data_IF_615791522892
#
_entry.id   IF_615791522892
#
_cell.length_a   1.000
_cell.length_b   1.000
_cell.length_c   1.000
_cell.angle_alpha   90.00
_cell.angle_beta   90.00
_cell.angle_gamma   90.00
#
_symmetry.space_group_name_H-M   'P 1'
#
loop_
_entity.id
_entity.type
_entity.pdbx_description
1 polymer ?
#
# COMPACT_ATOMS: atom_id res chain seq x y z
N UNK A 1 9.28 -0.99 23.01
CA UNK A 1 8.92 -0.41 22.43
C UNK A 1 7.53 -0.72 22.61
N UNK A 2 6.75 0.20 22.87
CA UNK A 2 5.23 0.27 22.47
C UNK A 2 4.32 -0.10 21.41
N UNK A 3 3.67 -1.09 21.02
CA UNK A 3 2.83 -1.59 19.69
C UNK A 3 1.64 -0.87 19.74
N UNK A 4 2.28 0.21 18.52
CA UNK A 4 1.42 1.32 18.00
C UNK A 4 0.67 0.72 17.61
N UNK A 5 -0.92 1.06 17.94
CA UNK A 5 -1.98 0.67 17.08
C UNK A 5 -2.21 0.78 16.00
N UNK A 6 -2.43 0.16 14.91
CA UNK A 6 -2.12 0.49 13.53
C UNK A 6 -3.83 0.92 13.20
N UNK A 7 -3.65 1.85 12.89
CA UNK A 7 -5.28 3.03 12.92
C UNK A 7 -5.49 2.54 11.17
N UNK A 8 -6.56 2.98 11.49
CA UNK A 8 -7.35 2.62 9.80
C UNK A 8 -8.65 1.57 9.70
N UNK A 9 -9.63 1.22 8.91
CA UNK A 9 -10.50 0.13 8.55
C UNK A 9 -9.78 -1.33 8.30
N UNK A 10 -10.65 -2.50 8.81
CA UNK A 10 -10.16 -3.34 8.29
C UNK A 10 -11.03 -3.92 6.89
N UNK A 11 -10.41 -3.86 5.90
CA UNK A 11 -11.26 -3.95 4.55
C UNK A 11 -10.31 -5.31 4.02
N UNK A 12 -11.07 -5.82 3.09
CA UNK A 12 -10.42 -7.12 2.22
C UNK A 12 -10.53 -6.55 1.04
N UNK A 13 -9.57 -6.92 -0.18
CA UNK A 13 -9.98 -7.06 -1.48
C UNK A 13 -8.74 -6.67 -1.86
N UNK A 14 -8.88 -6.58 -3.64
CA UNK A 14 -7.71 -6.73 -4.59
C UNK A 14 -7.61 -5.22 -5.28
N UNK A 15 -6.47 -4.43 -5.33
CA UNK A 15 -6.57 -3.49 -6.08
C UNK A 15 -5.91 -3.90 -7.16
N UNK A 16 -5.84 -3.42 -8.40
CA UNK A 16 -4.91 -3.68 -9.63
C UNK A 16 -4.72 -1.82 -10.04
N UNK A 17 -3.32 -1.94 -10.05
CA UNK A 17 -3.27 -0.12 -10.50
C UNK A 17 -2.07 -0.44 -11.26
N UNK A 18 -2.72 0.68 -12.46
CA UNK A 18 -1.58 0.73 -13.55
C UNK A 18 -0.09 1.86 -12.66
N UNK A 19 1.04 1.29 -12.16
CA UNK A 19 2.04 1.87 -11.99
C UNK A 19 2.84 3.06 -12.62
N UNK A 20 2.37 4.59 -12.28
CA UNK A 20 3.26 5.32 -13.29
C UNK A 20 5.22 4.76 -12.83
N UNK A 21 5.49 5.03 -14.01
CA UNK A 21 7.36 5.24 -14.23
C UNK A 21 8.23 6.66 -12.84
N UNK A 22 8.75 5.76 -12.84
CA UNK A 22 9.64 7.02 -11.73
C UNK A 22 8.82 6.82 -9.84
N UNK A 23 8.20 6.05 -9.94
CA UNK A 23 7.65 5.89 -8.41
C UNK A 23 8.19 4.15 -8.26
N UNK A 24 8.24 3.99 -6.81
CA UNK A 24 8.54 2.71 -6.47
C UNK A 24 7.32 1.84 -5.94
N UNK A 25 6.67 0.66 -6.04
CA UNK A 25 5.87 -0.30 -5.90
C UNK A 25 5.27 0.27 -4.35
N UNK A 26 6.06 0.73 -3.17
CA UNK A 26 5.64 1.17 -2.16
C UNK A 26 4.89 2.34 -1.90
N UNK A 27 5.58 3.12 -2.64
CA UNK A 27 5.17 4.73 -2.71
C UNK A 27 3.56 4.32 -3.26
N UNK A 28 3.47 3.97 -4.27
CA UNK A 28 1.59 3.67 -4.66
C UNK A 28 1.01 3.05 -3.86
N UNK A 29 1.74 1.73 -3.23
CA UNK A 29 1.44 0.97 -2.06
C UNK A 29 0.07 1.97 -0.99
N UNK A 30 1.26 2.75 -0.54
CA UNK A 30 0.82 4.12 0.80
C UNK A 30 0.17 5.00 0.15
N UNK A 31 -0.10 5.43 -0.97
CA UNK A 31 -1.16 6.33 -1.16
C UNK A 31 -2.70 5.31 -1.45
N UNK A 32 -2.76 4.20 -2.05
CA UNK A 32 -3.69 3.30 -2.02
C UNK A 32 -4.08 2.84 -0.78
N UNK A 33 -3.14 2.79 0.11
CA UNK A 33 -3.49 2.71 1.83
C UNK A 33 -4.21 3.56 2.53
N UNK A 34 -3.45 4.75 2.19
CA UNK A 34 -4.19 6.39 2.96
C UNK A 34 -5.64 6.46 2.31
N UNK A 35 -5.41 6.39 0.71
CA UNK A 35 -7.21 6.53 -0.15
C UNK A 35 -7.80 5.70 0.57
N UNK A 36 -7.99 4.35 0.85
CA UNK A 36 -9.28 3.32 1.60
C UNK A 36 -9.24 3.54 3.01
N UNK A 37 -8.16 3.95 3.29
CA UNK A 37 -8.31 4.18 5.13
C UNK A 37 -7.95 2.64 5.73
N UNK A 38 -7.07 2.09 5.26
CA UNK A 38 -6.64 0.32 5.17
C UNK A 38 -5.78 0.29 6.07
N UNK A 39 -6.20 -0.54 7.00
CA UNK A 39 -5.39 -1.14 8.27
C UNK A 39 -3.65 -1.63 7.86
N UNK A 40 -4.31 -2.56 6.65
CA UNK A 40 -2.72 -3.35 6.39
C UNK A 40 -3.35 -3.17 4.51
N UNK A 41 -1.94 -3.14 4.04
CA UNK A 41 -1.70 -3.21 3.02
C UNK A 41 -0.56 -4.08 2.27
N UNK A 42 -0.52 -4.69 1.17
CA UNK A 42 0.69 -5.18 0.30
C UNK A 42 0.63 -5.33 -0.93
N UNK A 43 1.74 -5.42 -1.36
CA UNK A 43 1.66 -5.91 -3.29
C UNK A 43 2.47 -7.33 -3.02
N UNK A 44 2.29 -7.74 -4.45
CA UNK A 44 2.98 -8.58 -4.83
C UNK A 44 3.72 -9.11 -5.99
N UNK A 45 5.25 -7.89 -5.02
CA UNK A 45 6.94 -8.26 -5.17
C UNK A 45 6.65 -6.56 -6.00
N UNK A 46 8.62 -6.51 -5.91
CA UNK A 46 8.77 -4.98 -5.52
C UNK A 46 9.59 -5.42 -7.09
N UNK A 47 8.85 -5.11 -8.36
CA UNK A 47 9.44 -4.54 -9.69
C UNK A 47 10.55 -3.32 -9.47
N UNK A 48 11.45 -3.53 -9.08
CA UNK A 48 12.36 -2.57 -9.06
C UNK A 48 12.38 -1.55 -10.01
N UNK A 49 12.39 -0.06 -9.68
CA UNK A 49 12.14 1.10 -11.23
C UNK A 49 13.69 0.75 -11.78
N UNK A 50 13.76 0.57 -12.83
CA UNK A 50 13.91 1.39 -13.67
C UNK A 50 14.08 2.91 -14.20
#
# INVERSE_FOLDING_TARGET
MGRRNKKGRNITGIIVVDKPTGRSSNHVLQQVKRLFDAKKAGHTGNVDPL
#
